data_IF_179231977766
#
_entry.id   IF_179231977766
#
_cell.length_a   1.000
_cell.length_b   1.000
_cell.length_c   1.000
_cell.angle_alpha   90.00
_cell.angle_beta   90.00
_cell.angle_gamma   90.00
#
_symmetry.space_group_name_H-M   'P 1'
#
loop_
_entity.id
_entity.type
_entity.pdbx_description
1 polymer ?
#
# COMPACT_ATOMS: atom_id res chain seq x y z
N UNK A 1 0.50 15.43 3.96
CA UNK A 1 0.31 14.13 2.63
C UNK A 1 -1.21 13.76 2.82
N UNK A 2 -1.24 13.11 3.85
CA UNK A 2 -2.37 12.40 3.72
C UNK A 2 -3.87 12.54 3.98
N UNK A 3 -3.86 14.14 3.77
CA UNK A 3 -5.45 14.75 3.49
C UNK A 3 -5.70 15.09 2.24
N UNK A 4 -5.25 14.77 1.12
CA UNK A 4 -4.72 14.76 -0.07
C UNK A 4 -6.03 13.86 -0.71
N UNK A 5 -6.61 14.28 -1.39
CA UNK A 5 -7.86 13.05 -2.60
C UNK A 5 -6.77 12.55 -3.37
N UNK A 6 -6.70 11.45 -3.34
CA UNK A 6 -5.72 10.69 -4.79
C UNK A 6 -6.80 10.20 -5.58
N UNK A 7 -6.85 10.25 -7.03
CA UNK A 7 -7.90 9.86 -7.91
C UNK A 7 -7.63 8.38 -8.50
N UNK A 8 -7.70 7.58 -7.28
CA UNK A 8 -7.30 6.36 -7.26
C UNK A 8 -8.14 5.85 -8.73
N UNK A 9 -9.35 5.74 -8.98
CA UNK A 9 -10.28 5.48 -9.86
C UNK A 9 -9.93 5.93 -11.28
N UNK A 10 -8.68 6.51 -11.35
CA UNK A 10 -8.49 6.84 -12.88
C UNK A 10 -6.89 5.77 -12.89
N UNK A 11 -6.36 5.67 -11.66
CA UNK A 11 -5.75 4.33 -12.08
C UNK A 11 -5.94 3.27 -12.34
N UNK A 12 -6.98 2.71 -11.84
CA UNK A 12 -7.72 1.47 -11.74
C UNK A 12 -8.03 1.60 -13.33
N UNK A 13 -9.09 2.48 -13.54
CA UNK A 13 -9.00 2.32 -15.46
C UNK A 13 -8.03 2.40 -16.42
N UNK A 14 -6.90 3.07 -16.06
CA UNK A 14 -5.98 3.27 -16.53
C UNK A 14 -4.34 1.66 -16.61
N UNK A 15 -5.50 0.48 -15.49
CA UNK A 15 -4.91 -0.24 -15.21
C UNK A 15 -3.46 -0.72 -14.46
N UNK A 16 -3.35 0.42 -14.08
CA UNK A 16 -2.19 0.67 -13.15
C UNK A 16 -2.55 0.08 -12.00
N UNK A 17 -3.54 0.14 -11.10
CA UNK A 17 -4.05 -0.48 -10.19
C UNK A 17 -5.52 -1.89 -10.42
N UNK A 18 -4.80 -3.46 -9.89
CA UNK A 18 -5.64 -4.00 -9.94
C UNK A 18 -7.39 -3.44 -9.01
N UNK A 19 -8.53 -4.22 -9.97
CA UNK A 19 -9.71 -3.75 -9.02
C UNK A 19 -9.93 -4.18 -7.83
N UNK A 20 -9.16 -5.78 -7.44
CA UNK A 20 -8.97 -5.70 -5.78
C UNK A 20 -7.60 -5.40 -5.11
N UNK A 21 -7.35 -4.76 -5.70
CA UNK A 21 -6.11 -3.41 -5.31
C UNK A 21 -7.05 -2.30 -4.88
N UNK A 22 -7.68 -1.89 -5.24
CA UNK A 22 -8.36 -0.77 -4.87
C UNK A 22 -9.48 -1.10 -4.07
N UNK A 23 -9.93 -2.25 -4.11
CA UNK A 23 -11.08 -2.42 -2.72
C UNK A 23 -10.20 -2.17 -1.31
N UNK A 24 -8.82 -3.30 -1.59
CA UNK A 24 -8.07 -3.42 -0.35
C UNK A 24 -7.50 -1.53 -0.20
N UNK A 25 -7.50 -1.04 -0.72
CA UNK A 25 -6.79 0.12 -0.58
C UNK A 25 -8.08 1.06 -0.24
N UNK A 26 -9.44 1.55 -0.22
CA UNK A 26 -10.68 1.47 0.17
C UNK A 26 -10.83 1.05 1.72
N UNK A 27 -10.43 0.05 1.96
CA UNK A 27 -10.64 -0.75 3.30
C UNK A 27 -9.71 -0.48 4.48
N UNK A 28 -8.71 0.05 3.66
CA UNK A 28 -7.07 0.56 4.86
C UNK A 28 -7.24 2.08 5.08
N UNK A 29 -7.79 2.70 3.79
CA UNK A 29 -7.18 4.58 3.85
C UNK A 29 -8.81 4.90 4.34
N UNK A 30 -8.31 6.13 5.31
CA UNK A 30 -8.94 7.01 5.97
C UNK A 30 -9.50 6.08 7.18
N UNK A 31 -8.92 5.12 7.53
CA UNK A 31 -9.31 3.86 8.75
C UNK A 31 -8.90 4.78 10.38
N UNK A 32 -9.77 4.13 11.00
CA UNK A 32 -8.73 4.39 12.16
C UNK A 32 -7.83 3.49 12.44
N UNK A 33 -6.45 3.66 13.32
CA UNK A 33 -5.52 3.06 13.74
C UNK A 33 -5.71 1.41 13.89
N UNK A 34 -6.76 1.22 15.09
CA UNK A 34 -6.99 0.33 15.77
C UNK A 34 -7.80 -1.05 14.19
N UNK A 35 -8.48 -0.28 13.29
CA UNK A 35 -9.15 -1.03 12.23
C UNK A 35 -7.95 -1.25 11.23
N UNK A 36 -7.34 -0.15 10.63
CA UNK A 36 -5.82 -0.53 10.36
C UNK A 36 -4.91 -1.60 11.10
N UNK A 37 -4.82 -2.02 11.98
CA UNK A 37 -3.87 -2.54 12.53
C UNK A 37 -4.56 -4.38 12.39
N UNK A 38 -6.43 -4.54 12.66
CA UNK A 38 -6.98 -5.32 12.60
C UNK A 38 -6.87 -5.87 10.78
N UNK A 39 -6.87 -5.15 10.07
CA UNK A 39 -6.63 -5.33 8.55
C UNK A 39 -5.30 -6.15 8.94
N UNK A 40 -4.45 -5.51 9.04
CA UNK A 40 -3.11 -5.90 9.02
C UNK A 40 -2.83 -7.28 9.29
N UNK A 41 -3.15 -7.62 11.00
CA UNK A 41 -3.14 -8.78 11.10
C UNK A 41 -3.57 -10.07 10.40
N UNK A 42 -4.80 -9.61 9.47
CA UNK A 42 -5.29 -10.33 9.14
C UNK A 42 -4.83 -11.13 7.59
N UNK A 43 -4.64 -9.60 6.82
CA UNK A 43 -3.87 -9.96 5.55
C UNK A 43 -2.92 -8.80 5.14
N UNK A 44 -1.58 -8.64 5.94
CA UNK A 44 -0.98 -7.52 6.23
C UNK A 44 0.09 -8.10 4.93
N UNK A 45 0.09 -8.86 3.88
CA UNK A 45 1.01 -8.87 3.01
C UNK A 45 0.31 -8.90 1.74
N UNK A 46 -1.29 -8.86 1.85
CA UNK A 46 -1.79 -8.36 0.07
C UNK A 46 -1.49 -6.55 0.79
N UNK A 47 -1.91 -5.73 1.63
CA UNK A 47 -1.64 -4.80 1.61
C UNK A 47 -0.11 -3.90 1.30
N UNK A 48 0.81 -4.71 1.64
CA UNK A 48 2.22 -4.64 1.47
C UNK A 48 2.39 -4.62 0.28
N UNK A 49 1.58 -5.87 -0.65
CA UNK A 49 2.09 -5.97 -2.10
C UNK A 49 1.13 -4.73 -2.89
N UNK A 50 0.05 -4.25 -2.44
CA UNK A 50 -0.59 -3.41 -2.95
C UNK A 50 -0.10 -1.88 -3.19
N UNK A 51 0.70 -1.70 -1.73
CA UNK A 51 1.77 -0.63 -1.85
C UNK A 51 2.27 -0.20 -2.56
N UNK A 52 3.67 -1.66 -2.29
CA UNK A 52 4.74 -1.52 -3.74
C UNK A 52 4.04 -1.61 -4.40
N UNK A 53 3.57 -2.51 -5.21
CA UNK A 53 3.22 -2.45 -6.96
C UNK A 53 2.49 -1.08 -6.82
N UNK A 54 1.67 -0.20 -6.39
CA UNK A 54 1.34 1.06 -6.57
C UNK A 54 2.61 2.21 -7.00
N UNK A 55 3.96 1.87 -5.97
CA UNK A 55 5.09 2.09 -6.09
C UNK A 55 5.62 1.93 -7.07
N UNK A 56 5.71 1.21 -8.15
CA UNK A 56 6.30 0.41 -9.09
C UNK A 56 5.22 0.81 -10.98
N UNK A 57 4.30 0.82 -9.92
CA UNK A 57 3.45 1.04 -11.56
C UNK A 57 2.86 2.74 -11.72
N UNK A 58 3.04 3.68 -10.32
CA UNK A 58 2.56 4.58 -10.57
C UNK A 58 3.79 6.03 -10.18
N UNK A 59 4.35 6.37 -10.90
CA UNK A 59 5.54 7.34 -10.53
C UNK A 59 4.97 8.62 -10.60
N UNK A 60 3.24 9.04 -10.55
CA UNK A 60 2.52 10.15 -10.15
C UNK A 60 3.28 10.57 -8.64
N UNK A 61 3.99 11.78 -8.63
CA UNK A 61 4.38 12.15 -7.25
C UNK A 61 3.48 12.39 -6.35
N UNK A 62 2.91 12.89 -6.32
CA UNK A 62 1.13 12.96 -5.07
C UNK A 62 0.87 11.77 -4.86
N UNK A 63 0.75 10.93 -5.53
CA UNK A 63 0.11 9.21 -5.85
C UNK A 63 1.77 8.53 -4.73
N UNK A 64 2.71 8.74 -4.87
CA UNK A 64 3.88 8.47 -4.40
C UNK A 64 4.31 8.65 -3.12
N UNK A 65 4.19 9.88 -2.70
CA UNK A 65 4.13 10.69 -1.40
C UNK A 65 2.78 10.14 -0.68
N UNK A 66 1.79 9.93 -0.90
CA UNK A 66 0.76 9.31 -0.36
C UNK A 66 0.96 7.77 0.23
N UNK A 67 1.03 7.02 -0.62
CA UNK A 67 1.62 5.66 -0.63
C UNK A 67 2.86 5.47 0.36
N UNK A 68 3.87 6.12 0.29
CA UNK A 68 4.46 6.43 0.94
C UNK A 68 4.65 6.87 2.56
N UNK A 69 3.81 7.72 2.63
CA UNK A 69 2.80 8.39 3.69
C UNK A 69 1.99 7.15 4.63
N UNK A 70 1.19 6.21 3.90
CA UNK A 70 0.86 5.14 4.47
C UNK A 70 1.57 4.27 5.33
N UNK A 71 2.26 3.88 4.15
CA UNK A 71 3.34 3.11 4.63
C UNK A 71 4.48 3.78 6.21
N UNK A 72 4.76 4.80 6.14
CA UNK A 72 5.11 5.36 7.56
C UNK A 72 4.50 5.43 8.58
N UNK A 73 3.17 5.78 8.03
CA UNK A 73 2.16 5.35 9.57
C UNK A 73 1.84 4.62 9.74
N UNK A 74 2.28 3.26 9.11
CA UNK A 74 1.81 2.16 9.05
C UNK A 74 2.89 1.36 10.18
N UNK A 75 4.43 1.75 9.66
CA UNK A 75 5.77 1.30 10.63
C UNK A 75 5.95 2.42 11.86
N UNK A 76 4.80 3.57 12.02
CA UNK A 76 5.31 4.14 13.18
C UNK A 76 4.53 3.70 14.10
N UNK A 77 3.11 3.41 13.47
CA UNK A 77 2.20 2.97 14.49
C UNK A 77 2.29 1.59 15.15
N UNK A 78 3.52 0.75 14.53
CA UNK A 78 3.76 -0.54 14.98
C UNK A 78 5.41 -0.75 14.32
N UNK A 79 6.19 -0.62 14.43
CA UNK A 79 7.85 -1.11 14.08
C UNK A 79 7.77 -2.27 13.53
N UNK A 80 7.24 -3.40 14.52
CA UNK A 80 7.27 -5.20 14.11
C UNK A 80 6.60 -5.16 12.68
N UNK A 81 5.99 -4.45 12.74
CA UNK A 81 4.43 -5.01 11.00
C UNK A 81 5.99 -4.51 9.70
N UNK A 82 7.32 -4.28 10.23
CA UNK A 82 8.18 -4.14 9.41
C UNK A 82 8.48 -5.68 8.44
N UNK A 83 7.90 -6.63 9.39
CA UNK A 83 8.24 -7.95 9.40
C UNK A 83 7.00 -8.49 7.79
N UNK A 84 6.24 -7.71 7.78
CA UNK A 84 5.37 -8.32 6.79
C UNK A 84 5.97 -8.00 5.27
N UNK A 85 6.81 -6.68 5.13
CA UNK A 85 7.59 -6.81 3.72
C UNK A 85 8.42 -7.80 3.77
N UNK A 86 9.27 -8.63 4.98
CA UNK A 86 9.65 -9.88 4.47
C UNK A 86 9.08 -11.36 3.83
N UNK A 87 7.24 -11.08 3.73
CA UNK A 87 6.72 -12.18 3.55
C UNK A 87 7.54 -13.18 2.44
N UNK A 88 7.39 -14.67 2.38
CA UNK A 88 7.57 -14.67 1.25
C UNK A 88 7.17 -15.18 -0.03
N UNK A 89 5.75 -14.67 0.10
CA UNK A 89 4.59 -14.47 -1.27
C UNK A 89 5.01 -13.63 -1.47
N UNK A 90 5.64 -12.25 -1.51
CA UNK A 90 6.47 -11.12 -1.99
C UNK A 90 7.57 -11.64 -2.76
N UNK A 91 8.58 -12.02 -2.57
CA UNK A 91 9.59 -12.44 -2.94
C UNK A 91 10.19 -12.98 -4.24
N UNK A 92 9.06 -13.69 -5.07
CA UNK A 92 8.27 -13.87 -6.12
C UNK A 92 8.62 -13.19 -7.39
N UNK A 93 8.29 -11.68 -7.57
CA UNK A 93 7.37 -11.34 -8.41
C UNK A 93 8.68 -9.57 -8.63
N UNK A 94 9.71 -9.51 -7.85
CA UNK A 94 10.87 -8.58 -8.50
C UNK A 94 9.74 -7.73 -7.92
N UNK A 95 9.26 -7.46 -6.79
CA UNK A 95 8.50 -6.72 -6.21
C UNK A 95 9.35 -5.07 -6.18
N UNK A 96 10.22 -5.13 -5.10
CA UNK A 96 11.04 -4.24 -5.04
C UNK A 96 12.21 -3.73 -5.79
N UNK A 97 11.90 -3.95 -7.13
CA UNK A 97 12.58 -3.67 -8.34
C UNK A 97 12.83 -1.81 -8.19
N UNK A 98 11.35 -1.28 -7.55
CA UNK A 98 11.48 0.67 -7.35
C UNK A 98 12.57 0.74 -6.25
N UNK A 99 12.66 0.11 -6.01
CA UNK A 99 13.67 0.73 -4.67
C UNK A 99 15.46 0.15 -4.88
N UNK A 100 15.60 -0.46 -5.87
CA UNK A 100 17.23 -0.43 -6.24
C UNK A 100 17.66 -0.20 -7.39
#
# INVERSE_FOLDING_TARGET
>A
VLKRDIPWEIYMSSKLISGTGLQLLRRYDKRTESQKASLLDDDGPAYVRLFVSILRDISKEEAVEYVLALIDQMLTANPKRARLFHDKSLLGDDIYEPFL
#
